data_IF_733467716218
#
_entry.id   IF_733467716218
#
_cell.length_a   1.000
_cell.length_b   1.000
_cell.length_c   1.000
_cell.angle_alpha   90.00
_cell.angle_beta   90.00
_cell.angle_gamma   90.00
#
_symmetry.space_group_name_H-M   'P 1'
#
loop_
_entity.id
_entity.type
_entity.pdbx_description
1 polymer ?
#
# COMPACT_ATOMS: atom_id res chain seq x y z
N UNK A 1 -43.52 -2.14 78.00
CA UNK A 1 -42.62 -2.72 76.99
C UNK A 1 -43.05 -4.26 76.59
N UNK A 2 -43.82 -4.62 75.74
CA UNK A 2 -44.22 -5.97 75.60
C UNK A 2 -42.68 -7.12 75.53
N UNK A 3 -42.68 -8.11 76.45
CA UNK A 3 -41.78 -9.00 76.32
C UNK A 3 -41.63 -9.81 74.74
N UNK A 4 -41.37 -10.03 73.87
CA UNK A 4 -40.89 -10.86 73.05
C UNK A 4 -40.88 -13.07 73.60
N UNK A 5 -41.87 -13.36 72.58
CA UNK A 5 -41.22 -15.26 73.58
C UNK A 5 -40.19 -15.40 73.48
N UNK A 6 -39.61 -16.28 73.67
CA UNK A 6 -38.13 -16.86 73.69
C UNK A 6 -37.97 -17.49 72.43
N UNK A 7 -38.87 -17.84 71.75
CA UNK A 7 -39.68 -18.66 70.16
C UNK A 7 -39.03 -17.78 69.34
N UNK A 8 -39.55 -16.28 69.51
CA UNK A 8 -39.36 -15.55 68.62
C UNK A 8 -38.02 -15.10 67.98
N UNK A 9 -37.80 -14.86 69.58
CA UNK A 9 -36.33 -14.23 70.13
C UNK A 9 -34.92 -15.13 69.45
N UNK A 10 -35.31 -16.46 69.81
CA UNK A 10 -34.51 -17.40 68.97
C UNK A 10 -34.23 -17.63 67.40
N UNK A 11 -35.81 -17.42 66.74
CA UNK A 11 -35.68 -17.44 65.12
C UNK A 11 -35.10 -16.15 64.52
N UNK A 12 -35.50 -15.08 65.29
CA UNK A 12 -34.84 -13.68 64.85
C UNK A 12 -33.35 -14.00 65.06
N UNK A 13 -32.99 -13.93 66.23
CA UNK A 13 -31.43 -14.28 66.18
C UNK A 13 -30.72 -15.30 65.03
N UNK A 14 -31.43 -16.53 64.72
CA UNK A 14 -31.13 -17.26 63.86
C UNK A 14 -30.92 -16.56 62.08
N UNK A 15 -32.05 -15.88 62.03
CA UNK A 15 -32.57 -15.16 60.94
C UNK A 15 -31.33 -14.28 60.29
N UNK A 16 -31.10 -13.38 61.50
CA UNK A 16 -29.87 -12.08 61.88
C UNK A 16 -28.39 -12.46 61.64
N UNK A 17 -28.42 -13.80 61.94
CA UNK A 17 -27.14 -14.43 61.97
C UNK A 17 -26.61 -14.97 60.52
N UNK A 18 -27.64 -15.35 59.89
CA UNK A 18 -27.89 -16.17 58.32
C UNK A 18 -27.55 -15.44 57.59
N UNK A 19 -28.18 -13.59 57.54
CA UNK A 19 -28.39 -12.64 57.09
C UNK A 19 -26.84 -12.06 56.86
N UNK A 20 -26.35 -12.24 58.03
CA UNK A 20 -25.06 -11.40 58.17
C UNK A 20 -23.84 -12.57 57.65
N UNK A 21 -23.78 -13.64 57.79
CA UNK A 21 -23.11 -14.20 56.98
C UNK A 21 -23.14 -14.38 55.35
N UNK A 22 -24.47 -13.83 54.83
CA UNK A 22 -24.26 -13.51 53.44
C UNK A 22 -23.45 -12.44 52.65
N UNK A 23 -22.70 -12.41 51.88
CA UNK A 23 -22.77 -11.41 51.31
C UNK A 23 -23.34 -10.19 51.12
N UNK A 24 -22.65 -8.93 50.74
CA UNK A 24 -23.52 -7.83 51.24
C UNK A 24 -24.19 -7.52 49.78
N UNK A 25 -24.14 -8.08 48.43
CA UNK A 25 -24.50 -8.43 47.30
C UNK A 25 -25.85 -9.03 47.32
N UNK A 26 -25.86 -10.09 47.89
CA UNK A 26 -27.35 -10.83 48.50
C UNK A 26 -28.25 -9.99 49.37
N UNK A 27 -27.57 -9.38 50.79
CA UNK A 27 -28.36 -8.54 51.78
C UNK A 27 -28.62 -7.69 51.04
N UNK A 28 -28.55 -6.84 49.74
CA UNK A 28 -29.06 -5.75 49.82
C UNK A 28 -30.59 -5.95 49.17
N UNK A 29 -30.64 -7.07 48.62
CA UNK A 29 -31.92 -7.46 47.46
C UNK A 29 -32.88 -7.02 48.71
N UNK A 30 -33.92 -6.70 48.04
CA UNK A 30 -35.32 -6.42 48.87
C UNK A 30 -35.67 -7.14 49.84
N UNK A 31 -36.00 -8.52 49.38
CA UNK A 31 -36.18 -9.50 50.56
C UNK A 31 -35.67 -9.53 51.77
N UNK A 32 -34.37 -9.94 51.39
CA UNK A 32 -33.39 -9.88 52.52
C UNK A 32 -32.98 -8.67 53.56
N UNK A 33 -32.68 -7.60 52.55
CA UNK A 33 -32.80 -5.86 53.55
C UNK A 33 -33.88 -6.07 54.23
N UNK A 34 -34.71 -6.09 53.91
CA UNK A 34 -36.85 -6.30 54.83
C UNK A 34 -37.11 -7.07 56.03
N UNK A 35 -35.98 -8.41 55.30
CA UNK A 35 -36.10 -9.39 56.60
C UNK A 35 -34.94 -8.77 57.75
N UNK A 36 -33.78 -8.48 57.41
CA UNK A 36 -32.67 -8.15 58.12
C UNK A 36 -33.29 -6.62 58.98
N UNK A 37 -33.51 -5.56 58.32
CA UNK A 37 -34.24 -4.27 59.13
C UNK A 37 -35.31 -4.59 60.10
N UNK A 38 -36.05 -5.58 60.01
CA UNK A 38 -37.16 -6.15 60.67
C UNK A 38 -36.71 -6.96 62.20
N UNK A 39 -35.56 -7.63 62.09
CA UNK A 39 -35.36 -8.46 62.44
C UNK A 39 -34.33 -7.92 63.37
N UNK A 40 -33.51 -6.53 63.07
CA UNK A 40 -32.74 -6.05 63.97
C UNK A 40 -32.84 -5.54 64.96
N UNK A 41 -33.93 -4.65 65.03
CA UNK A 41 -34.60 -4.47 66.65
C UNK A 41 -35.52 -5.54 67.57
N UNK A 42 -35.43 -6.62 67.29
CA UNK A 42 -36.31 -7.47 67.78
C UNK A 42 -35.10 -8.29 68.10
N UNK A 43 -34.24 -8.32 67.64
CA UNK A 43 -32.76 -9.27 68.08
C UNK A 43 -32.17 -8.60 69.08
N UNK A 44 -31.94 -7.07 68.89
CA UNK A 44 -31.49 -6.10 70.21
C UNK A 44 -32.08 -5.73 71.46
N UNK A 45 -33.39 -6.47 71.35
CA UNK A 45 -34.54 -6.48 72.31
C UNK A 45 -34.33 -8.00 73.37
N UNK A 46 -33.27 -8.44 72.98
CA UNK A 46 -33.38 -9.88 73.66
C UNK A 46 -32.26 -9.83 74.88
N UNK A 47 -32.88 -10.07 76.10
CA UNK A 47 -32.74 -10.05 77.69
C UNK A 47 -31.02 -10.83 77.85
N UNK A 48 -30.82 -11.36 76.92
CA UNK A 48 -29.43 -12.52 76.57
C UNK A 48 -28.15 -11.85 76.13
N UNK A 49 -28.53 -10.63 75.47
CA UNK A 49 -27.63 -9.77 74.83
C UNK A 49 -26.81 -9.42 75.91
N UNK A 50 -25.72 -8.97 75.61
CA UNK A 50 -24.42 -8.39 76.59
C UNK A 50 -24.56 -6.79 75.52
N UNK A 51 -24.21 -5.66 76.71
CA UNK A 51 -24.43 -4.20 76.39
C UNK A 51 -23.78 -3.98 74.82
N UNK A 52 -22.91 -4.79 74.74
CA UNK A 52 -22.06 -4.56 73.50
C UNK A 52 -22.52 -4.69 72.49
N UNK A 53 -22.98 -6.23 72.57
CA UNK A 53 -24.17 -7.15 71.13
C UNK A 53 -25.09 -5.60 70.74
N UNK A 54 -26.01 -5.28 71.85
CA UNK A 54 -27.00 -4.68 71.62
C UNK A 54 -26.66 -3.74 71.06
N UNK A 55 -25.30 -2.49 71.53
CA UNK A 55 -24.90 -1.35 70.58
C UNK A 55 -24.56 -1.98 69.66
N UNK A 56 -23.71 -2.81 68.83
CA UNK A 56 -23.66 -2.82 67.79
C UNK A 56 -24.65 -3.46 66.34
N UNK A 57 -25.55 -4.13 67.53
CA UNK A 57 -26.44 -4.09 66.40
C UNK A 57 -28.15 -2.69 65.98
N UNK A 58 -27.89 -1.96 66.72
CA UNK A 58 -28.24 -0.63 66.64
C UNK A 58 -27.88 0.23 65.84
N UNK A 59 -26.11 0.49 66.06
CA UNK A 59 -25.16 0.75 65.05
C UNK A 59 -25.56 0.48 63.23
N UNK A 60 -25.55 -1.23 63.70
CA UNK A 60 -25.58 -1.50 62.16
C UNK A 60 -27.22 -0.84 61.81
N UNK A 61 -28.30 -0.96 62.46
CA UNK A 61 -29.58 -1.04 62.11
C UNK A 61 -29.32 0.70 61.37
N UNK A 62 -29.14 1.70 62.02
CA UNK A 62 -28.51 2.83 61.94
C UNK A 62 -27.87 3.15 60.39
N UNK A 63 -26.66 2.82 60.22
CA UNK A 63 -25.54 2.71 59.24
C UNK A 63 -26.36 1.72 57.84
N UNK A 64 -27.27 0.40 58.20
CA UNK A 64 -27.67 0.07 57.07
C UNK A 64 -27.65 0.68 55.95
N UNK A 65 -28.98 1.59 55.64
CA UNK A 65 -29.23 2.75 54.74
C UNK A 65 -28.53 3.46 53.95
N UNK A 66 -27.33 3.76 54.55
CA UNK A 66 -26.14 4.71 53.81
C UNK A 66 -24.99 3.12 52.97
N UNK A 67 -24.80 2.13 53.94
CA UNK A 67 -24.19 1.34 53.97
C UNK A 67 -24.75 0.52 52.26
N UNK A 68 -26.31 0.64 52.30
CA UNK A 68 -26.99 -0.05 50.75
C UNK A 68 -26.21 1.22 49.70
N UNK A 69 -27.00 2.30 49.90
CA UNK A 69 -26.88 3.18 48.97
C UNK A 69 -25.35 3.45 48.63
N UNK A 70 -24.42 3.27 49.43
CA UNK A 70 -22.69 3.35 49.02
C UNK A 70 -22.55 2.09 47.95
N UNK A 71 -22.90 0.90 48.60
CA UNK A 71 -22.61 -0.25 47.54
C UNK A 71 -23.32 -0.19 46.54
N UNK A 72 -24.71 0.42 46.23
CA UNK A 72 -25.06 0.53 45.19
C UNK A 72 -24.76 1.36 44.43
N UNK A 73 -24.03 2.77 44.71
CA UNK A 73 -23.78 3.52 44.18
C UNK A 73 -22.02 2.91 43.32
N UNK A 74 -21.59 2.16 44.18
CA UNK A 74 -20.24 1.97 44.10
C UNK A 74 -19.91 0.96 42.92
N UNK A 75 -21.63 -0.08 42.94
CA UNK A 75 -21.59 -1.00 42.04
C UNK A 75 -22.13 -0.93 40.40
N UNK A 76 -22.81 0.78 41.09
CA UNK A 76 -23.10 1.39 39.44
C UNK A 76 -21.19 2.05 38.62
N UNK A 77 -21.18 2.72 39.46
CA UNK A 77 -19.73 3.04 38.92
C UNK A 77 -18.81 2.32 39.04
N UNK A 78 -18.40 1.46 39.32
CA UNK A 78 -17.71 0.06 38.47
C UNK A 78 -17.94 -0.32 37.33
N UNK A 79 -19.65 -0.76 36.95
CA UNK A 79 -19.93 -0.82 35.85
C UNK A 79 -19.46 0.37 34.46
N UNK A 80 -20.37 1.44 35.00
CA UNK A 80 -19.68 2.21 34.18
C UNK A 80 -18.28 2.34 33.64
N UNK A 81 -17.12 2.44 34.93
CA UNK A 81 -16.01 2.33 34.60
C UNK A 81 -15.44 1.42 33.57
N UNK A 82 -15.70 0.03 33.53
CA UNK A 82 -15.51 -0.89 32.99
C UNK A 82 -16.11 -0.98 31.12
N UNK A 83 -17.51 -0.39 31.20
CA UNK A 83 -17.71 0.11 30.01
C UNK A 83 -17.12 1.05 29.43
N UNK A 84 -16.34 2.14 30.11
CA UNK A 84 -15.65 3.41 29.38
C UNK A 84 -14.35 2.71 29.17
N UNK A 85 -13.40 1.87 30.01
CA UNK A 85 -12.31 1.23 29.31
C UNK A 85 -12.13 0.27 28.56
N UNK A 86 -13.59 -0.52 28.10
CA UNK A 86 -13.73 -1.40 27.21
C UNK A 86 -13.76 -0.84 25.61
N UNK A 87 -14.21 0.39 25.52
CA UNK A 87 -14.67 1.58 24.63
C UNK A 87 -13.43 2.08 24.45
N UNK A 88 -12.36 2.40 25.82
CA UNK A 88 -11.28 3.09 25.01
C UNK A 88 -10.23 1.76 24.44
N UNK A 89 -10.15 0.63 24.82
CA UNK A 89 -9.28 -0.72 24.04
C UNK A 89 -10.18 -0.59 22.99
N UNK A 90 -11.18 -0.60 22.39
CA UNK A 90 -11.46 -0.88 21.09
C UNK A 90 -11.00 0.71 20.18
N UNK A 91 -11.29 2.04 20.82
CA UNK A 91 -10.43 2.80 19.85
C UNK A 91 -9.20 2.73 19.94
N UNK A 92 -8.15 2.39 20.90
CA UNK A 92 -7.18 2.12 20.81
C UNK A 92 -6.34 1.37 19.78
N UNK A 93 -6.93 0.09 19.74
CA UNK A 93 -7.17 -0.88 18.70
C UNK A 93 -7.18 -0.16 17.21
N UNK A 94 -8.40 0.17 17.38
CA UNK A 94 -8.62 1.10 15.63
C UNK A 94 -7.63 2.11 15.45
N UNK A 95 -7.20 2.90 15.94
CA UNK A 95 -6.28 4.01 16.39
C UNK A 95 -4.89 3.13 16.20
N UNK A 96 -4.88 2.33 16.33
CA UNK A 96 -3.28 1.46 16.10
C UNK A 96 -3.27 0.60 14.67
N UNK A 97 -4.36 0.08 14.28
CA UNK A 97 -4.33 -0.35 12.79
C UNK A 97 -4.24 1.17 12.03
N UNK A 98 -5.17 1.90 11.87
CA UNK A 98 -5.13 3.09 11.71
C UNK A 98 -3.60 3.45 11.15
N UNK A 99 -2.79 3.97 12.40
CA UNK A 99 -1.20 4.33 12.56
C UNK A 99 -0.78 3.31 11.50
N UNK A 100 -0.68 2.13 11.42
CA UNK A 100 -0.06 1.43 10.56
C UNK A 100 -0.20 1.25 9.05
N UNK A 101 -1.38 1.65 9.08
CA UNK A 101 -1.53 1.33 7.70
C UNK A 101 -1.27 2.53 7.14
N UNK A 102 -1.25 3.99 7.86
CA UNK A 102 -0.93 5.10 7.26
C UNK A 102 0.84 5.07 7.17
N UNK A 103 1.42 4.34 8.12
CA UNK A 103 2.97 4.45 7.76
C UNK A 103 3.50 3.42 6.59
N UNK A 104 2.63 2.36 6.29
CA UNK A 104 2.95 1.60 5.07
C UNK A 104 2.30 2.41 3.87
N UNK A 105 1.21 2.61 3.85
CA UNK A 105 1.29 4.10 2.61
C UNK A 105 2.24 5.10 2.29
N UNK A 106 2.80 5.80 3.79
CA UNK A 106 3.90 6.61 3.59
C UNK A 106 4.95 5.90 3.22
N UNK A 107 5.49 4.69 2.87
CA UNK A 107 6.66 4.45 2.72
C UNK A 107 6.68 4.21 1.24
N UNK A 108 5.18 3.57 0.99
CA UNK A 108 4.47 2.67 -0.03
C UNK A 108 5.28 4.13 -1.28
N UNK A 109 4.44 5.63 -1.00
CA UNK A 109 4.37 6.54 -1.53
C UNK A 109 6.01 7.08 -1.57
N UNK A 110 6.77 7.02 -0.48
CA UNK A 110 8.35 7.53 -1.03
C UNK A 110 8.55 6.14 -1.84
N UNK A 111 8.50 5.36 -1.91
CA UNK A 111 9.12 4.54 -3.00
C UNK A 111 8.73 4.55 -3.98
N UNK A 112 7.49 5.23 -4.96
CA UNK A 112 7.16 5.66 -5.78
C UNK A 112 7.45 6.93 -6.05
N UNK A 113 7.85 7.64 -5.49
CA UNK A 113 8.67 9.29 -5.42
C UNK A 113 9.81 8.97 -5.77
N UNK A 114 10.62 8.19 -4.96
CA UNK A 114 12.35 7.54 -5.45
C UNK A 114 12.32 6.89 -7.16
N UNK A 115 11.05 6.23 -7.41
CA UNK A 115 11.10 5.54 -8.69
C UNK A 115 10.97 6.56 -9.96
N UNK A 116 9.52 7.36 -9.82
CA UNK A 116 9.50 8.02 -10.05
C UNK A 116 10.67 9.41 -10.74
N UNK A 117 11.61 9.63 -9.79
CA UNK A 117 12.85 10.32 -9.73
C UNK A 117 13.85 9.98 -11.15
N UNK A 118 14.09 8.10 -10.63
CA UNK A 118 14.77 7.66 -11.38
C UNK A 118 14.65 7.53 -12.69
N UNK A 119 12.96 7.37 -13.25
CA UNK A 119 12.85 7.52 -14.43
C UNK A 119 12.78 8.85 -15.00
N UNK A 120 12.26 9.71 -14.28
CA UNK A 120 12.65 11.05 -14.86
C UNK A 120 13.96 11.37 -15.26
N UNK A 121 14.94 10.90 -14.53
CA UNK A 121 16.78 10.86 -14.97
C UNK A 121 16.93 10.42 -16.31
N UNK A 122 16.79 8.57 -16.29
CA UNK A 122 16.67 7.95 -17.57
C UNK A 122 16.29 8.81 -18.87
N UNK A 123 14.68 9.34 -18.74
CA UNK A 123 14.10 10.27 -19.79
C UNK A 123 15.31 10.75 -20.09
N UNK A 124 15.91 11.74 -19.28
CA UNK A 124 16.31 13.04 -19.70
C UNK A 124 17.89 12.59 -20.41
N UNK A 125 18.43 11.15 -20.05
CA UNK A 125 19.55 10.51 -20.57
C UNK A 125 19.17 10.12 -21.91
N UNK A 126 17.82 9.48 -22.22
CA UNK A 126 17.57 9.43 -23.46
C UNK A 126 17.82 10.29 -24.48
N UNK A 127 16.90 11.07 -23.65
CA UNK A 127 16.73 12.77 -25.02
C UNK A 127 18.10 13.42 -25.49
N UNK A 128 19.28 13.37 -24.03
CA UNK A 128 20.79 13.43 -24.79
C UNK A 128 20.81 12.76 -25.98
N UNK A 129 21.62 11.26 -25.33
CA UNK A 129 21.35 10.52 -26.59
C UNK A 129 20.76 10.58 -27.93
N UNK A 130 19.46 10.60 -28.10
CA UNK A 130 18.39 10.90 -29.40
C UNK A 130 19.16 12.05 -29.91
N UNK A 131 19.36 13.33 -29.42
CA UNK A 131 19.79 14.68 -30.21
C UNK A 131 21.41 14.22 -30.83
N UNK A 132 22.47 13.31 -29.68
CA UNK A 132 23.78 12.83 -30.26
C UNK A 132 23.40 12.16 -31.68
N UNK A 133 22.53 11.05 -31.61
CA UNK A 133 22.22 10.47 -33.15
C UNK A 133 21.86 11.18 -33.96
N UNK A 134 20.62 12.18 -33.27
CA UNK A 134 20.24 12.90 -34.86
C UNK A 134 21.02 13.85 -35.40
N UNK A 135 22.32 14.16 -34.66
CA UNK A 135 23.36 15.07 -35.21
C UNK A 135 24.24 14.44 -36.46
N UNK A 136 24.26 12.88 -35.58
CA UNK A 136 25.33 11.94 -36.46
C UNK A 136 24.49 11.68 -37.42
N UNK A 137 23.59 11.16 -37.78
CA UNK A 137 22.55 10.83 -38.58
C UNK A 137 22.93 11.83 -39.96
N UNK A 138 22.55 13.35 -39.46
CA UNK A 138 22.82 14.63 -40.55
C UNK A 138 24.14 14.63 -41.08
N UNK A 139 25.17 14.42 -40.22
CA UNK A 139 26.98 14.36 -40.88
C UNK A 139 27.04 13.44 -41.68
N UNK A 140 26.57 12.39 -41.35
CA UNK A 140 26.25 11.16 -42.36
C UNK A 140 25.84 11.29 -43.59
N UNK A 141 24.81 11.85 -43.64
CA UNK A 141 24.06 12.10 -44.87
C UNK A 141 24.21 13.24 -45.77
N UNK A 142 25.40 14.13 -44.80
CA UNK A 142 25.68 15.53 -45.57
C UNK A 142 26.88 15.19 -45.79
N UNK A 143 27.96 14.05 -45.72
CA UNK A 143 29.02 13.33 -46.17
C UNK A 143 28.64 12.56 -47.70
N UNK A 144 27.59 11.58 -47.16
CA UNK A 144 26.63 10.81 -48.51
C UNK A 144 26.78 11.63 -49.46
N UNK A 145 25.70 12.72 -49.36
CA UNK A 145 25.97 13.71 -50.23
C UNK A 145 26.89 14.51 -51.36
N UNK A 146 28.03 14.60 -50.19
CA UNK A 146 29.14 15.21 -50.69
C UNK A 146 30.02 14.03 -51.54
N UNK A 147 30.14 13.21 -51.29
CA UNK A 147 30.72 11.89 -52.05
C UNK A 147 29.89 11.57 -53.56
N UNK A 148 28.56 11.60 -53.47
CA UNK A 148 27.71 11.28 -54.33
C UNK A 148 27.76 12.41 -55.24
N UNK A 149 28.11 13.94 -55.08
CA UNK A 149 28.19 14.71 -55.97
C UNK A 149 30.04 14.87 -56.46
N UNK A 150 30.92 14.53 -56.14
CA UNK A 150 32.25 13.95 -55.91
C UNK A 150 32.54 13.44 -57.08
N UNK A 151 31.56 12.04 -57.09
CA UNK A 151 31.86 10.91 -57.65
C UNK A 151 31.26 11.01 -58.58
N UNK A 152 29.70 11.28 -59.19
CA UNK A 152 29.38 11.71 -60.10
C UNK A 152 29.90 11.85 -61.50
N UNK A 153 30.56 13.05 -61.60
CA UNK A 153 31.00 13.54 -62.48
C UNK A 153 32.55 12.72 -63.02
N UNK A 154 32.65 11.72 -62.11
CA UNK A 154 33.97 10.98 -62.40
C UNK A 154 33.55 9.55 -63.01
N UNK A 155 31.81 9.40 -62.92
CA UNK A 155 31.59 8.13 -63.60
C UNK A 155 31.16 8.27 -64.83
N UNK A 156 30.45 9.81 -64.85
CA UNK A 156 30.13 10.36 -65.88
C UNK A 156 31.49 10.49 -67.36
N UNK A 157 32.75 10.71 -66.39
CA UNK A 157 33.90 10.85 -67.33
C UNK A 157 33.91 9.71 -67.87
N UNK A 158 34.13 8.56 -66.59
CA UNK A 158 34.64 7.25 -66.99
C UNK A 158 33.60 6.79 -68.20
N UNK A 159 32.51 6.41 -68.26
CA UNK A 159 31.72 6.80 -69.34
C UNK A 159 31.97 7.17 -70.78
N UNK A 160 32.07 8.00 -70.34
CA UNK A 160 32.53 8.57 -71.38
C UNK A 160 33.78 8.55 -72.32
N UNK A 161 34.87 8.18 -71.51
CA UNK A 161 35.90 7.72 -72.00
C UNK A 161 36.40 6.30 -72.24
N UNK A 162 35.06 5.43 -71.99
CA UNK A 162 34.84 4.00 -72.51
C UNK A 162 33.95 3.61 -73.82
N UNK A 163 32.86 4.61 -73.84
CA UNK A 163 32.30 4.87 -75.15
C UNK A 163 33.20 5.50 -76.51
N UNK A 164 34.11 6.38 -76.14
CA UNK A 164 34.96 7.17 -77.03
C UNK A 164 36.56 6.03 -77.49
N UNK A 165 36.74 4.68 -76.58
CA UNK A 165 37.38 4.13 -76.43
C UNK A 165 36.99 2.94 -77.84
N UNK A 166 35.75 2.39 -77.35
CA UNK A 166 35.23 1.48 -78.51
C UNK A 166 34.71 2.03 -79.39
N UNK A 167 34.65 3.13 -80.06
CA UNK A 167 34.08 4.30 -81.03
C UNK A 167 35.37 3.93 -81.61
N UNK A 168 36.60 4.17 -81.30
CA UNK A 168 38.18 4.44 -82.02
C UNK A 168 38.60 3.55 -82.19
N UNK A 169 38.32 2.38 -81.66
CA UNK A 169 39.08 0.48 -81.73
C UNK A 169 37.98 -0.17 -82.88
N UNK A 170 36.45 0.89 -83.04
CA UNK A 170 35.41 0.24 -84.07
C UNK A 170 35.89 0.58 -85.27
N UNK A 171 36.58 2.33 -85.22
CA UNK A 171 36.40 2.67 -86.48
C UNK A 171 37.81 2.32 -87.23
N UNK A 172 38.96 2.08 -86.61
CA UNK A 172 39.81 1.26 -86.25
C UNK A 172 40.09 0.06 -87.33
N UNK A 173 39.20 -1.09 -86.92
CA UNK A 173 38.81 -2.81 -87.35
C UNK A 173 37.83 -2.25 -88.45
N UNK A 174 37.29 -1.24 -88.84
CA UNK A 174 36.55 -0.74 -90.24
C UNK A 174 37.52 -0.51 -90.82
N UNK A 175 38.16 0.51 -90.95
CA UNK A 175 39.57 0.94 -91.92
C UNK A 175 40.26 -0.12 -92.03
N UNK A 176 40.57 -1.24 -91.30
CA UNK A 176 41.29 -2.54 -91.68
C UNK A 176 40.83 -3.15 -92.37
N UNK A 177 39.55 -3.45 -92.00
CA UNK A 177 38.61 -4.31 -93.37
C UNK A 177 38.84 -3.86 -94.82
N UNK A 178 37.84 -2.67 -94.41
CA UNK A 178 38.13 -2.01 -96.23
C UNK A 178 39.21 -1.93 -96.87
N UNK A 179 40.06 -1.94 -95.89
CA UNK A 179 41.88 -1.67 -96.82
C UNK A 179 41.80 -3.22 -97.15
N UNK A 180 41.49 -3.91 -96.37
CA UNK A 180 41.95 -5.44 -96.97
C UNK A 180 40.77 -5.87 -97.65
N UNK A 181 39.58 -5.44 -97.71
CA UNK A 181 38.44 -5.44 -98.77
C UNK A 181 39.24 -4.84 -99.91
N UNK A 182 39.54 -4.30 -100.14
CA UNK A 182 39.90 -3.21 -101.64
C UNK A 182 41.59 -3.76 -102.26
N UNK A 183 41.89 -4.34 -101.10
CA UNK A 183 43.62 -4.96 -101.61
C UNK A 183 43.15 -6.19 -102.28
N UNK A 184 42.09 -7.02 -101.53
CA UNK A 184 41.58 -8.48 -102.14
C UNK A 184 41.25 -8.26 -103.44
N UNK A 185 40.16 -7.43 -103.97
CA UNK A 185 39.38 -6.96 -105.22
C UNK A 185 40.05 -6.29 -106.51
N UNK A 186 41.35 -5.88 -105.87
CA UNK A 186 42.22 -5.37 -107.07
C UNK A 186 43.50 -6.29 -106.87
N UNK A 187 43.48 -7.43 -106.28
CA UNK A 187 44.05 -8.79 -106.77
C UNK A 187 43.07 -9.75 -107.45
N UNK A 188 41.97 -9.72 -107.07
CA UNK A 188 40.91 -10.65 -108.05
C UNK A 188 41.22 -9.87 -109.37
N UNK A 189 40.97 -8.52 -109.91
CA UNK A 189 40.85 -7.93 -110.77
C UNK A 189 42.02 -8.46 -111.46
N UNK A 190 43.25 -8.27 -110.59
CA UNK A 190 44.64 -8.65 -111.53
C UNK A 190 44.58 -10.26 -112.42
N UNK A 191 43.99 -11.17 -111.15
CA UNK A 191 43.91 -12.45 -111.89
C UNK A 191 43.28 -12.89 -112.41
N UNK A 192 41.92 -11.93 -112.64
CA UNK A 192 40.77 -12.64 -113.73
C UNK A 192 40.50 -12.10 -114.69
N UNK A 193 41.11 -10.42 -114.74
CA UNK A 193 41.25 -9.69 -115.88
C UNK A 193 40.42 -9.33 -116.41
N UNK A 194 39.95 -8.38 -115.78
CA UNK A 194 38.48 -7.74 -116.30
C UNK A 194 38.81 -5.94 -115.50
N UNK A 195 39.46 -5.45 -116.83
CA UNK A 195 39.74 -4.16 -116.38
C UNK A 195 38.50 -3.14 -117.41
N UNK A 196 37.67 -2.68 -116.46
CA UNK A 196 36.35 -1.42 -116.23
C UNK A 196 35.32 -2.36 -116.12
#
# INVERSE_FOLDING_TARGET
MSRYSAQVLNKTKAEVQKLLMMPLHDIVLPENSSVLVAALPIYAASPNLSVEKVRALKELEKNLPSLFSDFHQAKRQQKEYTSKVAKKVILIDELTKEQDLYNDLKHHRSRIDTSISSIRTQISELKTKIKEEKMKRRAIQEQELNLKNKNSPKLAALEKLGAEFLDSEKQLADSLASKAEISWADYQQKIIGLGM
#
